data_IF_205296378872
#
_entry.id   IF_205296378872
#
_cell.length_a   1.000
_cell.length_b   1.000
_cell.length_c   1.000
_cell.angle_alpha   90.00
_cell.angle_beta   90.00
_cell.angle_gamma   90.00
#
_symmetry.space_group_name_H-M   'P 1'
#
loop_
_entity.id
_entity.type
_entity.pdbx_description
1 polymer ?
#
# COMPACT_ATOMS: atom_id res chain seq x y z
N UNK A 1 41.75 -51.21 -3.27
CA UNK A 1 40.78 -51.22 -4.20
C UNK A 1 39.13 -50.83 -3.72
N UNK A 2 39.51 -49.38 -2.91
CA UNK A 2 38.30 -48.15 -3.03
C UNK A 2 37.18 -49.64 -3.31
N UNK A 3 35.74 -48.64 -2.25
CA UNK A 3 35.76 -47.06 -1.78
C UNK A 3 34.66 -47.06 -0.73
N UNK A 4 34.52 -46.87 0.04
CA UNK A 4 33.25 -46.54 1.02
C UNK A 4 32.59 -46.00 0.33
N UNK A 5 31.03 -45.88 0.48
CA UNK A 5 30.21 -44.96 0.11
C UNK A 5 29.74 -44.27 1.19
N UNK A 6 30.33 -43.25 1.55
CA UNK A 6 29.90 -41.96 2.83
C UNK A 6 29.01 -41.10 2.17
N UNK A 7 27.53 -41.03 2.93
CA UNK A 7 26.60 -40.02 2.58
C UNK A 7 26.99 -38.96 3.20
N UNK A 8 27.16 -37.81 2.67
CA UNK A 8 27.08 -36.66 3.46
C UNK A 8 25.71 -35.75 3.11
N UNK A 9 25.00 -34.57 4.29
CA UNK A 9 24.11 -34.26 4.03
C UNK A 9 24.01 -32.93 3.13
N UNK A 10 22.85 -33.00 2.85
CA UNK A 10 22.58 -31.07 2.87
C UNK A 10 21.28 -30.95 1.78
N UNK A 11 20.07 -30.59 2.59
CA UNK A 11 19.64 -28.73 3.36
C UNK A 11 19.55 -28.26 2.23
N UNK A 12 18.38 -28.02 1.44
CA UNK A 12 17.64 -26.72 1.37
C UNK A 12 16.72 -27.36 -0.06
N UNK A 13 15.44 -26.85 -0.12
CA UNK A 13 14.93 -26.41 -1.24
C UNK A 13 14.85 -24.91 -1.56
N UNK A 14 15.84 -24.51 -2.67
CA UNK A 14 15.80 -23.36 -3.23
C UNK A 14 14.67 -23.23 -3.86
N UNK A 15 13.90 -21.84 -2.92
CA UNK A 15 12.89 -21.48 -3.51
C UNK A 15 13.36 -20.04 -4.12
N UNK A 16 13.70 -20.47 -5.35
CA UNK A 16 14.40 -19.44 -6.25
C UNK A 16 12.54 -19.36 -7.28
N UNK A 17 11.85 -18.96 -6.88
CA UNK A 17 10.67 -18.96 -7.36
C UNK A 17 10.01 -17.68 -7.49
N UNK A 18 10.00 -16.77 -8.63
CA UNK A 18 9.61 -15.84 -9.73
C UNK A 18 8.79 -14.29 -8.61
N UNK A 19 10.44 -13.88 -9.26
CA UNK A 19 9.96 -12.14 -9.33
C UNK A 19 10.20 -12.25 -10.91
N UNK A 20 9.38 -12.77 -11.46
CA UNK A 20 8.65 -12.47 -13.28
C UNK A 20 8.37 -10.78 -13.02
N UNK A 21 9.04 -9.91 -12.85
CA UNK A 21 8.55 -8.52 -13.07
C UNK A 21 8.03 -9.12 -14.92
N UNK A 22 7.56 -9.24 -15.26
CA UNK A 22 6.92 -8.79 -17.10
C UNK A 22 7.16 -7.54 -17.32
N UNK A 23 8.61 -7.44 -17.48
CA UNK A 23 8.92 -6.16 -18.40
C UNK A 23 7.84 -6.27 -19.69
N UNK A 24 7.20 -5.31 -19.80
CA UNK A 24 6.16 -4.74 -20.89
C UNK A 24 7.37 -4.13 -21.32
N UNK A 25 8.40 -5.07 -22.59
CA UNK A 25 9.02 -4.34 -23.68
C UNK A 25 8.43 -3.88 -24.23
N UNK A 26 9.53 -2.64 -24.59
CA UNK A 26 8.22 -1.70 -25.59
C UNK A 26 8.69 -2.17 -27.10
N UNK A 27 8.02 -2.19 -27.83
CA UNK A 27 7.85 -3.34 -29.09
C UNK A 27 9.66 -3.22 -29.48
N UNK A 28 10.59 -1.47 -29.60
CA UNK A 28 11.58 -1.75 -30.25
C UNK A 28 13.18 -1.85 -29.49
N UNK A 29 12.73 -3.03 -28.33
CA UNK A 29 14.06 -3.42 -27.95
C UNK A 29 14.55 -2.41 -26.85
N UNK A 30 13.70 -1.41 -26.59
CA UNK A 30 15.06 -0.67 -25.04
C UNK A 30 14.27 -1.08 -24.27
N UNK A 31 15.18 -1.14 -22.99
CA UNK A 31 14.31 -0.91 -21.23
C UNK A 31 13.76 -0.10 -21.35
N UNK A 32 12.30 -0.20 -20.69
CA UNK A 32 11.82 1.07 -20.08
C UNK A 32 12.33 1.09 -18.66
N UNK A 33 12.80 1.87 -18.18
CA UNK A 33 13.32 2.19 -16.82
C UNK A 33 11.96 3.43 -16.18
N UNK A 34 11.19 2.75 -15.58
CA UNK A 34 10.54 3.70 -14.72
C UNK A 34 11.00 3.95 -13.66
N UNK A 35 11.48 4.88 -13.31
CA UNK A 35 11.82 5.65 -11.52
C UNK A 35 10.44 5.97 -11.36
N UNK A 36 10.33 5.47 -9.68
CA UNK A 36 8.80 5.91 -8.96
C UNK A 36 9.61 7.34 -8.02
N UNK A 37 9.86 8.59 -8.09
CA UNK A 37 10.24 9.26 -6.77
C UNK A 37 8.90 9.18 -5.73
N UNK A 38 9.00 8.59 -4.76
CA UNK A 38 7.99 8.70 -3.71
C UNK A 38 7.74 10.10 -3.55
N UNK A 39 6.61 10.98 -4.02
CA UNK A 39 6.27 11.62 -3.70
C UNK A 39 4.87 11.38 -2.32
N UNK A 40 5.08 10.95 -1.65
CA UNK A 40 3.88 10.38 -0.67
C UNK A 40 4.21 10.52 0.77
N UNK A 41 3.13 10.87 1.29
CA UNK A 41 3.57 10.48 3.29
C UNK A 41 1.91 10.15 3.72
N UNK A 42 2.39 9.20 4.38
CA UNK A 42 1.29 8.70 5.25
C UNK A 42 1.85 8.79 7.01
N UNK A 43 0.99 9.68 7.53
CA UNK A 43 1.22 10.06 8.77
C UNK A 43 0.61 10.09 9.77
N UNK A 44 0.42 9.61 11.26
CA UNK A 44 -0.79 9.98 12.47
C UNK A 44 0.08 10.78 13.33
N UNK A 45 -1.14 12.09 13.34
CA UNK A 45 -0.55 13.00 14.01
C UNK A 45 -2.08 13.41 15.04
N UNK A 46 -1.77 13.14 16.27
CA UNK A 46 -3.05 13.27 17.55
C UNK A 46 -4.16 12.87 16.92
N UNK A 47 -4.22 11.32 16.32
CA UNK A 47 -5.42 10.65 16.19
C UNK A 47 -6.31 10.56 14.30
N UNK A 48 -5.41 11.91 13.92
CA UNK A 48 -5.51 12.23 12.47
C UNK A 48 -4.84 11.35 11.64
N UNK A 49 -5.16 10.32 10.53
CA UNK A 49 -4.14 9.83 9.69
C UNK A 49 -4.08 10.71 8.62
N UNK A 50 -3.31 11.35 8.45
CA UNK A 50 -2.65 12.32 7.19
C UNK A 50 -2.44 11.72 5.91
N UNK A 51 -2.68 11.56 4.93
CA UNK A 51 -2.57 11.13 3.31
C UNK A 51 -2.22 12.18 2.83
N UNK A 52 -0.78 12.14 1.82
CA UNK A 52 -0.13 13.25 1.08
C UNK A 52 0.38 12.70 -0.09
N UNK A 53 -0.12 13.39 -1.28
CA UNK A 53 0.96 13.04 -2.58
C UNK A 53 0.16 11.61 -3.08
N UNK A 54 1.24 10.70 -4.12
CA UNK A 54 1.10 9.11 -4.06
C UNK A 54 1.21 7.94 -2.93
N UNK A 55 0.32 7.73 -3.07
CA UNK A 55 -0.42 7.08 -2.00
C UNK A 55 -0.27 5.18 -2.95
N UNK A 56 0.66 4.88 -2.76
CA UNK A 56 0.92 3.62 -4.02
C UNK A 56 1.28 2.81 -2.61
N UNK A 57 1.68 1.37 -3.53
CA UNK A 57 1.94 0.15 -2.46
C UNK A 57 3.32 0.61 -1.63
N UNK A 58 4.32 0.70 -2.32
CA UNK A 58 5.84 0.64 -1.22
C UNK A 58 5.48 2.17 0.15
N UNK A 59 4.49 2.94 0.13
CA UNK A 59 4.47 3.82 0.99
C UNK A 59 3.31 3.53 1.72
N UNK A 60 2.26 2.40 1.24
CA UNK A 60 1.33 1.36 2.14
C UNK A 60 2.57 0.56 3.39
N UNK A 61 3.22 -0.15 2.51
CA UNK A 61 4.13 -1.03 3.10
C UNK A 61 5.08 -0.37 3.83
N UNK A 62 5.66 0.82 4.12
CA UNK A 62 6.36 1.23 4.60
C UNK A 62 5.65 1.90 5.87
N UNK A 63 4.69 2.19 5.88
CA UNK A 63 3.78 2.97 7.05
C UNK A 63 3.49 1.85 7.59
N UNK A 64 2.98 0.40 7.39
CA UNK A 64 2.52 -1.14 8.07
C UNK A 64 3.31 -1.38 8.59
N UNK A 65 5.23 -1.39 8.25
CA UNK A 65 6.46 -1.70 9.09
C UNK A 65 6.57 -1.30 9.95
N UNK A 66 5.94 -0.20 10.44
CA UNK A 66 5.77 0.96 11.50
C UNK A 66 5.23 0.03 12.76
N UNK A 67 3.98 -0.90 12.47
CA UNK A 67 2.88 -1.61 13.35
C UNK A 67 2.31 -0.16 14.08
N UNK A 68 1.78 0.91 13.32
CA UNK A 68 0.71 1.66 13.84
C UNK A 68 -0.51 0.86 13.91
N UNK A 69 -1.20 1.39 14.92
CA UNK A 69 -2.41 1.25 15.69
C UNK A 69 -3.41 2.10 14.85
N UNK A 70 -4.92 1.34 14.22
CA UNK A 70 -5.41 2.25 13.67
C UNK A 70 -6.80 2.59 14.03
N UNK A 71 -7.16 1.73 15.49
CA UNK A 71 -8.41 2.09 16.57
C UNK A 71 -8.10 3.60 16.79
N UNK A 72 -7.41 3.82 17.48
CA UNK A 72 -7.29 5.59 17.18
C UNK A 72 -7.58 6.59 16.82
N UNK A 73 -7.10 6.12 15.21
CA UNK A 73 -7.73 7.04 14.25
C UNK A 73 -9.18 7.71 14.46
N UNK A 74 -8.88 9.41 14.91
CA UNK A 74 -10.18 9.76 14.65
C UNK A 74 -10.93 10.77 13.43
N UNK A 75 -9.31 10.81 12.80
CA UNK A 75 -10.09 11.31 11.29
C UNK A 75 -9.31 11.16 10.72
N UNK A 76 -9.44 11.34 9.34
CA UNK A 76 -8.67 11.12 8.13
C UNK A 76 -8.53 12.30 7.20
N UNK A 77 -7.32 12.99 6.87
CA UNK A 77 -6.97 14.27 5.92
C UNK A 77 -6.10 13.46 4.60
N UNK A 78 -6.73 13.41 3.42
CA UNK A 78 -6.50 13.01 2.31
C UNK A 78 -6.46 14.12 1.55
N UNK A 79 -6.77 15.41 1.41
CA UNK A 79 -6.85 16.68 0.82
C UNK A 79 -5.58 16.99 0.16
N UNK A 80 -4.50 16.35 0.34
CA UNK A 80 -3.41 16.37 -0.50
C UNK A 80 -3.21 14.87 -0.81
N UNK A 81 -3.70 14.60 -1.63
CA UNK A 81 -3.91 12.98 -2.42
C UNK A 81 -3.86 13.25 -3.30
N UNK A 82 -2.44 12.99 -4.33
CA UNK A 82 -2.64 12.82 -5.84
C UNK A 82 -3.09 12.02 -6.30
N UNK A 83 -3.05 10.75 -6.11
CA UNK A 83 -2.83 9.31 -6.33
C UNK A 83 -3.05 8.61 -4.88
N UNK A 84 -4.03 7.79 -5.53
CA UNK A 84 -4.67 6.52 -4.13
C UNK A 84 -5.00 5.00 -5.07
N UNK A 85 -3.27 4.54 -4.64
CA UNK A 85 -3.53 3.00 -5.00
C UNK A 85 -4.26 1.93 -3.84
N UNK A 86 -4.71 0.61 -4.98
CA UNK A 86 -5.54 -0.04 -4.23
C UNK A 86 -4.86 -0.64 -2.66
N UNK A 87 -3.53 -0.30 -2.36
CA UNK A 87 -3.09 -0.53 -0.91
C UNK A 87 -3.58 0.38 -0.09
N UNK A 88 -3.66 1.97 -0.70
CA UNK A 88 -3.91 3.08 0.01
C UNK A 88 -5.39 2.94 0.31
N UNK A 89 -6.47 2.21 -0.55
CA UNK A 89 -7.76 1.49 -0.42
C UNK A 89 -8.08 0.96 0.44
N UNK A 90 -7.14 -0.12 0.56
CA UNK A 90 -7.32 -1.54 1.35
C UNK A 90 -6.68 -0.33 2.79
N UNK A 91 -5.85 -0.13 3.27
CA UNK A 91 -5.46 1.08 4.14
C UNK A 91 -7.14 1.69 4.90
N UNK A 92 -7.30 2.81 4.13
CA UNK A 92 -8.55 3.56 4.41
C UNK A 92 -10.05 2.30 5.05
N UNK A 93 -10.38 1.22 4.06
CA UNK A 93 -10.75 0.38 4.44
C UNK A 93 -10.51 -0.68 5.82
N UNK A 94 -9.48 -0.44 6.43
CA UNK A 94 -8.89 -1.25 7.66
C UNK A 94 -9.33 -0.65 8.75
N UNK A 95 -9.19 1.51 8.59
CA UNK A 95 -9.58 2.40 9.34
C UNK A 95 -10.96 2.55 10.07
N UNK A 96 -11.65 2.24 8.54
CA UNK A 96 -13.05 1.87 8.78
C UNK A 96 -13.56 0.82 9.39
N UNK A 97 -12.39 -0.36 9.20
CA UNK A 97 -13.21 -1.43 9.73
C UNK A 97 -12.83 -1.23 11.57
N UNK A 98 -11.74 -1.12 12.08
CA UNK A 98 -11.17 -1.06 13.11
C UNK A 98 -12.00 0.31 14.21
N UNK A 99 -12.12 1.13 13.74
CA UNK A 99 -13.02 2.54 13.93
C UNK A 99 -14.37 2.04 14.38
N UNK A 100 -14.98 1.93 12.78
CA UNK A 100 -16.55 1.65 12.82
C UNK A 100 -16.69 2.26 11.87
N UNK A 101 -18.00 2.91 11.10
CA UNK A 101 -18.67 3.51 10.16
C UNK A 101 -18.58 5.09 10.57
N UNK A 102 -18.72 5.81 9.80
CA UNK A 102 -18.63 7.38 10.09
C UNK A 102 -17.16 8.14 10.76
N UNK A 103 -16.40 7.61 9.84
CA UNK A 103 -14.82 7.94 10.20
C UNK A 103 -14.82 9.35 9.50
N UNK A 104 -14.85 10.65 9.84
CA UNK A 104 -14.66 11.74 9.12
C UNK A 104 -13.74 11.96 8.40
N UNK A 105 -13.72 12.39 7.32
CA UNK A 105 -12.55 12.28 5.62
C UNK A 105 -13.06 13.80 5.02
N UNK A 106 -11.58 14.08 5.22
CA UNK A 106 -11.45 15.31 4.56
C UNK A 106 -10.82 14.74 3.20
N UNK A 107 -10.85 14.98 1.84
CA UNK A 107 -10.88 14.13 0.46
C UNK A 107 -10.54 15.00 -0.72
N UNK A 108 -9.18 14.44 -1.08
CA UNK A 108 -8.96 15.64 -2.54
C UNK A 108 -9.84 14.55 -3.49
N UNK A 109 -10.32 15.26 -4.37
CA UNK A 109 -10.83 13.93 -6.20
C UNK A 109 -9.81 12.96 -6.30
N UNK A 110 -8.53 12.52 -5.78
CA UNK A 110 -7.99 11.80 -6.60
C UNK A 110 -8.07 10.08 -5.07
N UNK A 111 -8.56 10.74 -4.06
CA UNK A 111 -8.54 10.08 -2.68
C UNK A 111 -9.93 9.58 -2.65
N UNK A 112 -11.45 10.47 -3.08
CA UNK A 112 -12.77 10.13 -2.74
C UNK A 112 -13.26 9.21 -4.44
N UNK A 113 -12.71 9.63 -5.17
CA UNK A 113 -12.90 8.28 -6.57
C UNK A 113 -12.59 7.06 -6.10
N UNK A 114 -11.60 6.43 -5.98
CA UNK A 114 -11.43 5.20 -6.08
C UNK A 114 -12.32 4.60 -4.89
N UNK A 115 -12.67 5.23 -3.80
CA UNK A 115 -13.65 5.03 -2.38
C UNK A 115 -14.81 5.02 -3.10
N UNK A 116 -15.55 5.60 -3.80
CA UNK A 116 -16.95 5.85 -4.25
C UNK A 116 -17.21 4.67 -5.78
N UNK A 117 -15.91 4.11 -6.30
CA UNK A 117 -15.78 3.41 -7.12
C UNK A 117 -15.73 1.63 -6.70
N UNK A 118 -15.47 1.70 -5.26
CA UNK A 118 -15.74 0.52 -4.66
C UNK A 118 -16.80 0.35 -3.56
N UNK A 119 -17.66 1.68 -3.10
CA UNK A 119 -18.64 1.56 -2.22
C UNK A 119 -18.24 2.34 -0.86
N UNK A 120 -16.57 2.13 -0.71
CA UNK A 120 -16.61 2.35 0.52
C UNK A 120 -16.75 3.76 1.05
N UNK A 121 -17.04 4.46 0.24
CA UNK A 121 -17.48 6.06 0.58
C UNK A 121 -18.44 6.29 1.96
N UNK A 122 -18.79 5.13 1.54
CA UNK A 122 -20.42 5.11 2.59
C UNK A 122 -19.85 4.70 3.87
N UNK A 123 -18.55 4.41 4.32
CA UNK A 123 -18.05 3.88 5.19
C UNK A 123 -17.39 5.06 6.30
N UNK A 124 -17.62 6.45 5.54
CA UNK A 124 -16.93 7.57 5.90
C UNK A 124 -18.09 8.69 6.16
N UNK A 125 -17.64 9.32 6.97
CA UNK A 125 -18.40 11.04 6.89
C UNK A 125 -17.40 11.85 6.02
N UNK A 126 -17.86 11.56 4.58
CA UNK A 126 -17.08 12.80 3.81
C UNK A 126 -17.45 14.02 3.94
N UNK A 127 -16.58 14.92 4.29
CA UNK A 127 -16.64 16.25 4.34
C UNK A 127 -16.22 17.25 3.08
N UNK A 128 -16.76 17.84 3.06
CA UNK A 128 -16.06 19.30 1.75
C UNK A 128 -14.81 19.71 2.21
N UNK A 129 -13.82 19.85 1.63
CA UNK A 129 -12.50 20.39 1.50
C UNK A 129 -12.24 21.32 1.68
#
# INVERSE_FOLDING_TARGET
>A
MHEAVEHPADHRPELDSLTDHESLARPDGVPVVGTSTVHGSITLVAGTLVLAGDVGTDLCLAFRATAPTLDGVQCLDARQVTFLGSPGVGLLAQVAHDRGAGVPLWGSRAALRPLRLTGLDRLFDVRPA
#
